data_IF_751549623831
#
_entry.id   IF_751549623831
#
_cell.length_a   1.000
_cell.length_b   1.000
_cell.length_c   1.000
_cell.angle_alpha   90.00
_cell.angle_beta   90.00
_cell.angle_gamma   90.00
#
_symmetry.space_group_name_H-M   'P 1'
#
loop_
_entity.id
_entity.type
_entity.pdbx_description
1 polymer ?
#
# COMPACT_ATOMS: atom_id res chain seq x y z
N UNK A 1 12.59 25.54 -6.18
CA UNK A 1 11.53 25.79 -5.14
C UNK A 1 10.37 25.37 -5.07
N UNK A 2 10.00 24.22 -5.63
CA UNK A 2 9.46 22.99 -5.30
C UNK A 2 10.01 22.45 -3.99
N UNK A 3 11.14 22.02 -3.35
CA UNK A 3 12.00 21.15 -2.73
C UNK A 3 12.21 22.49 -1.90
N UNK A 4 12.05 24.05 -2.07
CA UNK A 4 11.83 24.35 -0.48
C UNK A 4 11.01 24.13 0.35
N UNK A 5 9.70 24.21 -0.44
CA UNK A 5 8.20 24.09 0.42
C UNK A 5 8.04 22.98 0.79
N UNK A 6 8.31 21.89 -0.25
CA UNK A 6 8.22 20.64 0.44
C UNK A 6 9.05 20.19 1.44
N UNK A 7 10.35 21.08 1.63
CA UNK A 7 11.63 20.79 2.77
C UNK A 7 10.98 21.25 4.19
N UNK A 8 10.15 22.67 3.83
CA UNK A 8 9.56 22.97 5.23
C UNK A 8 8.66 22.23 5.80
N UNK A 9 7.35 21.52 4.82
CA UNK A 9 6.34 21.31 5.72
C UNK A 9 7.05 19.74 5.86
N UNK A 10 8.00 19.47 5.48
CA UNK A 10 8.84 17.53 5.93
C UNK A 10 9.70 18.24 7.28
N UNK A 11 10.14 19.05 7.38
CA UNK A 11 10.24 20.23 8.62
C UNK A 11 9.43 20.22 9.49
N UNK A 12 8.34 20.72 9.13
CA UNK A 12 6.95 20.76 10.69
C UNK A 12 6.55 19.62 10.92
N UNK A 13 6.46 18.40 10.26
CA UNK A 13 5.70 17.32 10.23
C UNK A 13 7.44 16.38 11.02
N UNK A 14 8.37 16.55 10.31
CA UNK A 14 9.51 16.21 10.85
C UNK A 14 9.45 16.43 12.69
N UNK A 15 9.31 17.61 13.05
CA UNK A 15 9.05 17.94 14.09
C UNK A 15 7.86 17.79 15.45
N UNK A 16 6.54 17.26 14.80
CA UNK A 16 6.62 16.50 15.75
C UNK A 16 6.16 14.97 15.97
N UNK A 17 7.12 14.23 14.97
CA UNK A 17 7.55 13.15 14.50
C UNK A 17 8.61 12.75 14.54
N UNK A 18 9.73 13.20 14.95
CA UNK A 18 11.07 13.49 14.78
C UNK A 18 11.64 13.25 13.45
N UNK A 19 10.59 12.78 12.58
CA UNK A 19 11.27 12.38 10.89
C UNK A 19 11.91 13.43 10.51
N UNK A 20 12.55 13.69 9.68
CA UNK A 20 13.28 14.50 9.24
C UNK A 20 13.90 13.82 8.01
N UNK A 21 14.18 14.57 6.99
CA UNK A 21 14.89 14.03 5.21
C UNK A 21 16.28 13.66 5.69
N UNK A 22 17.11 14.09 6.57
CA UNK A 22 18.62 13.26 7.11
C UNK A 22 18.19 12.51 7.93
N UNK A 23 16.96 11.96 8.70
CA UNK A 23 17.00 10.57 9.01
C UNK A 23 16.66 9.50 7.86
N UNK A 24 15.99 10.03 7.07
CA UNK A 24 15.64 9.32 5.80
C UNK A 24 16.82 9.09 5.07
N UNK A 25 17.49 9.69 4.95
CA UNK A 25 18.97 9.42 4.46
C UNK A 25 19.52 8.26 5.09
N UNK A 26 20.19 8.73 6.48
CA UNK A 26 20.72 7.94 6.84
C UNK A 26 20.06 6.36 6.78
N UNK A 27 18.64 6.85 7.08
CA UNK A 27 18.00 4.99 7.12
C UNK A 27 18.26 4.43 5.72
N UNK A 28 18.12 5.15 4.28
CA UNK A 28 18.45 4.83 3.31
C UNK A 28 20.02 4.28 2.90
N UNK A 29 21.02 4.83 3.94
CA UNK A 29 22.62 4.31 3.52
C UNK A 29 22.80 3.44 4.42
N UNK A 30 21.95 3.00 5.60
CA UNK A 30 22.16 2.11 6.64
C UNK A 30 21.57 0.94 5.66
N UNK A 31 20.39 0.85 5.26
CA UNK A 31 19.75 -0.03 4.63
C UNK A 31 20.47 -0.71 3.04
N UNK A 32 21.17 0.20 2.08
CA UNK A 32 22.10 -0.17 1.20
C UNK A 32 23.51 -0.51 1.93
N UNK A 33 24.01 -0.16 2.67
CA UNK A 33 24.82 -0.85 3.65
C UNK A 33 24.86 -2.27 4.25
N UNK A 34 23.93 -2.54 4.92
CA UNK A 34 23.43 -4.19 5.40
C UNK A 34 22.66 -4.89 4.35
N UNK A 35 21.67 -4.14 3.41
CA UNK A 35 21.45 -4.99 2.39
C UNK A 35 22.22 -6.28 1.49
N UNK A 36 21.66 -7.47 1.99
CA UNK A 36 22.02 -8.79 0.60
C UNK A 36 21.08 -8.97 -0.44
N UNK A 37 20.37 -8.34 -0.59
CA UNK A 37 19.67 -8.08 -1.94
C UNK A 37 20.75 -7.63 -3.24
N UNK A 38 20.33 -7.82 -4.20
CA UNK A 38 20.78 -7.92 -5.48
C UNK A 38 20.48 -6.76 -6.61
N UNK A 39 19.31 -6.40 -5.52
CA UNK A 39 18.78 -5.37 -5.98
C UNK A 39 18.79 -3.82 -5.64
N UNK A 40 18.80 -2.69 -6.34
CA UNK A 40 19.30 -1.38 -6.08
C UNK A 40 17.71 -0.69 -5.34
N UNK A 41 16.78 -1.01 -4.84
CA UNK A 41 15.61 -0.87 -4.18
C UNK A 41 15.26 -1.27 -2.70
N UNK A 42 15.99 -0.92 -1.84
CA UNK A 42 16.18 -1.20 -0.36
C UNK A 42 14.86 -0.80 0.50
N UNK A 43 14.19 0.15 -0.16
CA UNK A 43 13.71 0.92 0.78
C UNK A 43 11.86 0.72 0.63
N UNK A 44 11.21 0.28 1.63
CA UNK A 44 9.75 0.65 1.87
C UNK A 44 8.98 1.97 2.54
N UNK A 45 8.35 2.40 1.09
CA UNK A 45 7.39 3.50 1.84
C UNK A 45 5.82 3.00 2.27
N UNK A 46 5.17 3.34 2.96
CA UNK A 46 3.90 3.39 3.62
C UNK A 46 3.42 5.04 3.81
N UNK A 47 2.39 5.33 3.16
CA UNK A 47 1.91 6.68 3.14
C UNK A 47 0.01 6.63 3.04
N UNK A 48 -0.69 7.13 2.80
CA UNK A 48 -2.13 7.18 3.28
C UNK A 48 -2.95 8.39 3.60
N UNK A 49 -4.09 8.44 2.49
CA UNK A 49 -4.67 8.98 3.11
C UNK A 49 -5.95 9.27 4.46
N UNK A 50 -6.66 10.20 4.81
CA UNK A 50 -7.82 9.41 5.45
C UNK A 50 -7.20 9.28 7.39
N UNK A 51 -5.74 8.96 7.36
CA UNK A 51 -5.59 8.79 8.47
C UNK A 51 -5.71 9.25 9.83
N UNK A 52 -6.00 9.25 11.20
CA UNK A 52 -6.25 9.91 12.02
C UNK A 52 -5.11 10.41 12.79
N UNK A 53 -3.70 9.81 12.11
CA UNK A 53 -2.79 9.87 12.20
C UNK A 53 -2.26 11.46 11.88
N UNK A 54 -2.93 11.97 10.47
CA UNK A 54 -2.85 13.34 10.25
C UNK A 54 -3.92 14.35 10.39
N UNK A 55 -4.77 13.93 11.43
CA UNK A 55 -5.61 14.74 12.15
C UNK A 55 -5.71 16.17 12.18
N UNK A 56 -5.92 16.86 12.08
CA UNK A 56 -5.50 18.53 12.46
C UNK A 56 -3.83 18.66 12.45
N UNK A 57 -3.11 17.91 11.43
CA UNK A 57 -1.76 18.07 11.29
C UNK A 57 -1.76 18.64 9.48
N UNK A 58 -2.29 18.67 9.12
CA UNK A 58 -1.99 19.12 7.64
C UNK A 58 -1.44 20.40 6.96
N UNK A 59 -1.56 21.27 8.39
CA UNK A 59 -0.80 22.66 8.01
C UNK A 59 -1.66 23.46 6.78
N UNK A 60 -3.10 23.21 6.60
CA UNK A 60 -3.82 24.05 5.60
C UNK A 60 -3.56 23.27 4.44
N UNK A 61 -2.82 22.72 4.00
CA UNK A 61 -2.78 21.62 2.95
C UNK A 61 -3.51 20.13 2.78
N UNK A 62 -4.54 20.60 1.52
CA UNK A 62 -5.38 19.06 1.52
C UNK A 62 -4.56 17.59 1.41
N UNK A 63 -5.45 16.79 1.88
CA UNK A 63 -4.49 15.05 1.98
C UNK A 63 -3.96 14.75 0.78
N UNK A 64 -4.55 14.72 -0.76
CA UNK A 64 -4.03 14.66 -2.09
C UNK A 64 -2.96 15.68 -2.20
N UNK A 65 -2.58 16.42 -1.80
CA UNK A 65 -1.48 17.92 -1.94
C UNK A 65 -0.38 16.96 -0.84
N UNK A 66 -0.63 16.69 0.14
CA UNK A 66 0.30 15.50 1.10
C UNK A 66 1.01 14.42 0.30
N UNK A 67 0.18 13.76 0.12
CA UNK A 67 0.52 12.89 -0.81
C UNK A 67 1.14 12.66 -1.68
N UNK A 68 0.72 13.51 -2.91
CA UNK A 68 1.83 14.16 -3.80
C UNK A 68 2.98 14.42 -3.19
N UNK A 69 3.24 15.02 -2.06
CA UNK A 69 4.84 15.23 -1.40
C UNK A 69 5.63 14.50 -1.21
N UNK A 70 5.04 13.25 -0.66
CA UNK A 70 5.35 11.95 0.08
C UNK A 70 5.71 11.13 -1.05
N UNK A 71 5.06 11.26 -2.49
CA UNK A 71 5.56 10.78 -3.29
C UNK A 71 6.66 11.20 -4.33
N UNK A 72 6.64 12.52 -4.20
CA UNK A 72 7.64 13.51 -4.71
C UNK A 72 8.97 13.29 -4.10
N UNK A 73 8.89 12.82 -2.59
CA UNK A 73 9.82 12.45 -2.02
C UNK A 73 10.41 11.10 -1.87
N UNK A 74 10.10 9.98 -1.47
CA UNK A 74 9.99 8.57 -2.15
C UNK A 74 10.40 8.15 -3.13
N UNK A 75 10.59 9.30 -4.47
CA UNK A 75 11.00 9.11 -5.85
C UNK A 75 12.52 9.35 -6.01
N UNK A 76 12.91 9.99 -4.85
CA UNK A 76 14.57 10.24 -4.65
C UNK A 76 14.57 8.88 -4.10
N UNK A 77 14.73 8.33 -3.41
CA UNK A 77 14.56 6.83 -2.97
C UNK A 77 14.85 5.71 -3.30
N UNK A 78 14.14 5.88 -4.70
CA UNK A 78 13.32 4.75 -5.76
C UNK A 78 13.55 3.72 -4.98
N UNK A 79 12.34 3.12 -3.93
CA UNK A 79 12.25 2.88 -3.16
C UNK A 79 11.49 1.25 -3.99
N UNK A 80 11.69 0.51 -3.44
CA UNK A 80 10.74 -1.39 -3.89
C UNK A 80 9.68 -1.56 -3.70
N UNK A 81 9.06 -0.89 -2.87
CA UNK A 81 7.64 -0.49 -2.66
C UNK A 81 6.78 0.79 -1.90
N UNK A 82 6.01 1.15 -2.93
CA UNK A 82 5.11 2.53 -1.46
C UNK A 82 3.59 1.38 -1.80
N UNK A 83 3.04 1.81 -0.55
CA UNK A 83 1.65 1.70 0.03
C UNK A 83 1.11 2.39 0.60
N UNK A 84 -0.11 2.84 -0.17
CA UNK A 84 -0.95 3.82 0.25
C UNK A 84 -1.91 2.99 1.20
N UNK A 85 -2.45 3.04 2.48
CA UNK A 85 -3.35 3.15 3.01
C UNK A 85 -4.49 3.63 3.38
N UNK A 86 -5.56 3.63 2.65
CA UNK A 86 -6.99 4.09 2.94
C UNK A 86 -8.18 3.44 3.82
N UNK A 87 -8.58 4.73 4.23
CA UNK A 87 -9.69 4.23 5.73
C UNK A 87 -8.86 3.56 6.70
N UNK A 88 -7.97 3.64 6.84
CA UNK A 88 -7.04 3.53 8.27
C UNK A 88 -7.15 4.58 8.98
N UNK A 89 -7.77 3.95 10.55
CA UNK A 89 -8.33 4.91 11.45
C UNK A 89 -8.54 6.44 11.09
N UNK A 90 -9.78 6.55 10.51
CA UNK A 90 -9.75 7.56 9.91
C UNK A 90 -11.24 7.79 8.95
N UNK A 91 -12.29 8.00 9.78
CA UNK A 91 -14.18 7.89 9.26
C UNK A 91 -13.90 9.36 9.57
N UNK A 92 -13.15 10.52 10.05
CA UNK A 92 -13.28 12.01 10.42
C UNK A 92 -12.75 12.52 8.78
N UNK A 93 -12.16 11.82 7.90
CA UNK A 93 -11.57 12.24 6.55
C UNK A 93 -12.17 11.54 5.54
N UNK A 94 -12.11 10.45 5.71
CA UNK A 94 -12.94 9.04 4.74
C UNK A 94 -14.22 8.43 5.50
N UNK A 95 -15.65 9.48 5.29
CA UNK A 95 -16.57 8.41 6.02
C UNK A 95 -17.05 7.50 5.73
N UNK A 96 -16.92 7.28 4.21
CA UNK A 96 -17.96 6.36 3.31
C UNK A 96 -16.84 5.35 1.99
N UNK A 97 -17.41 4.38 1.46
CA UNK A 97 -16.46 3.89 0.30
C UNK A 97 -16.09 5.05 -0.96
N UNK A 98 -17.40 5.75 -0.77
CA UNK A 98 -16.76 6.57 -2.13
C UNK A 98 -15.84 7.43 -2.13
N UNK A 99 -15.94 8.03 -1.12
CA UNK A 99 -14.42 9.27 -0.33
C UNK A 99 -12.85 8.00 -0.60
N UNK A 100 -13.27 6.62 0.12
CA UNK A 100 -11.90 5.79 0.86
C UNK A 100 -11.39 5.69 -1.40
N UNK A 101 -12.53 4.64 -1.79
CA UNK A 101 -12.50 4.62 -3.39
C UNK A 101 -11.45 5.57 -3.98
N UNK A 102 -12.19 7.07 -4.01
CA UNK A 102 -11.73 8.10 -4.38
C UNK A 102 -10.13 8.02 -4.08
N UNK A 103 -9.85 8.20 -2.80
CA UNK A 103 -8.77 8.52 -2.46
C UNK A 103 -7.76 7.35 -2.77
N UNK A 104 -7.87 6.21 -2.88
CA UNK A 104 -7.40 5.04 -3.16
C UNK A 104 -6.83 5.33 -4.67
N UNK A 105 -7.96 5.77 -5.24
CA UNK A 105 -7.51 5.96 -6.73
C UNK A 105 -6.59 7.50 -7.17
N UNK A 106 -6.92 8.27 -6.32
CA UNK A 106 -6.06 10.00 -6.76
C UNK A 106 -3.93 8.91 -6.38
N UNK A 107 -4.33 8.23 -5.03
CA UNK A 107 -2.47 7.89 -5.09
C UNK A 107 -2.19 7.22 -5.95
N UNK A 108 -2.68 6.05 -5.85
CA UNK A 108 -2.39 5.13 -7.29
C UNK A 108 -2.07 6.08 -8.12
N UNK A 109 -3.05 7.15 -9.07
CA UNK A 109 -2.56 7.80 -10.02
C UNK A 109 -1.49 8.61 -9.85
N UNK A 110 -1.50 9.23 -9.13
CA UNK A 110 -0.29 10.24 -8.42
C UNK A 110 0.93 9.42 -8.32
N UNK A 111 0.97 8.74 -7.82
CA UNK A 111 2.21 7.18 -7.54
C UNK A 111 2.66 6.62 -8.77
N UNK A 112 1.85 6.17 -9.65
CA UNK A 112 1.86 6.18 -10.99
C UNK A 112 2.74 6.86 -12.13
N UNK A 113 2.23 8.05 -12.10
CA UNK A 113 2.95 9.26 -12.50
C UNK A 113 4.45 9.67 -12.47
N UNK A 114 4.68 9.71 -11.20
CA UNK A 114 6.02 9.49 -10.55
C UNK A 114 6.94 8.57 -10.74
N UNK A 115 6.27 7.35 -11.56
CA UNK A 115 6.63 5.87 -11.65
C UNK A 115 7.19 5.46 -10.71
N UNK A 116 6.31 5.34 -9.00
CA UNK A 116 6.94 4.36 -8.45
C UNK A 116 5.70 3.04 -8.84
N UNK A 117 6.59 1.99 -8.11
CA UNK A 117 5.75 0.72 -7.46
C UNK A 117 4.72 0.42 -6.21
N UNK A 118 3.35 1.16 -7.35
CA UNK A 118 2.20 1.44 -6.51
C UNK A 118 1.44 0.31 -6.07
N UNK A 119 1.62 -0.03 -4.39
CA UNK A 119 0.04 -1.34 -4.33
C UNK A 119 -0.79 -0.14 -3.07
N UNK A 120 -1.78 -0.51 -2.59
CA UNK A 120 -2.52 -0.28 -1.68
C UNK A 120 -2.68 -1.16 -0.62
N UNK A 121 -3.23 -0.87 0.76
CA UNK A 121 -3.87 -1.67 1.88
C UNK A 121 -5.47 -1.05 1.47
N UNK A 122 -6.42 -2.10 1.04
CA UNK A 122 -7.88 -1.40 0.92
C UNK A 122 -8.52 -1.92 1.89
N UNK A 123 -8.43 -1.12 3.02
CA UNK A 123 -8.98 -1.46 4.30
C UNK A 123 -9.77 -0.16 4.85
N UNK A 124 -10.52 -0.62 5.61
CA UNK A 124 -11.89 0.72 6.33
C UNK A 124 -12.20 -0.17 7.49
N UNK A 125 -12.19 0.79 8.99
CA UNK A 125 -12.35 0.76 9.88
C UNK A 125 -14.05 0.83 9.76
N UNK A 126 -14.79 0.01 10.63
CA UNK A 126 -16.18 -0.15 11.03
C UNK A 126 -16.75 0.67 11.37
N UNK A 127 -16.43 2.42 11.89
CA UNK A 127 -16.81 3.27 12.16
C UNK A 127 -17.40 4.06 10.26
N UNK A 128 -16.71 3.95 9.16
CA UNK A 128 -16.76 4.33 7.94
C UNK A 128 -17.84 3.51 7.42
N UNK A 129 -18.72 4.92 7.00
CA UNK A 129 -20.23 3.96 5.93
C UNK A 129 -19.65 3.36 4.61
N UNK A 130 -18.94 2.02 5.25
CA UNK A 130 -18.70 1.33 3.85
C UNK A 130 -18.85 -0.44 4.25
N UNK A 131 -18.93 -1.24 3.53
CA UNK A 131 -18.74 -2.97 3.44
C UNK A 131 -17.65 -3.45 2.67
N UNK A 132 -17.98 -4.82 3.24
CA UNK A 132 -16.79 -5.81 2.34
C UNK A 132 -16.78 -5.61 0.99
N UNK A 133 -18.25 -5.71 0.51
CA UNK A 133 -18.55 -5.87 -0.81
C UNK A 133 -17.65 -4.28 -1.78
N UNK A 134 -17.68 -3.36 -1.13
CA UNK A 134 -17.05 -2.35 -1.65
C UNK A 134 -15.68 -2.13 -1.40
N UNK A 135 -15.48 -2.46 -0.34
CA UNK A 135 -13.68 -2.69 -0.56
C UNK A 135 -13.04 -3.97 -1.34
N UNK A 136 -13.80 -4.82 -1.51
CA UNK A 136 -13.41 -5.93 -3.18
C UNK A 136 -13.26 -4.86 -3.89
N UNK A 137 -14.45 -4.42 -4.60
CA UNK A 137 -14.40 -3.38 -5.63
C UNK A 137 -13.46 -2.21 -5.58
N UNK A 138 -12.86 -1.53 -4.73
CA UNK A 138 -11.51 -1.27 -4.56
C UNK A 138 -10.21 -2.02 -5.34
N UNK A 139 -10.76 -3.30 -4.54
CA UNK A 139 -9.21 -3.23 -5.30
C UNK A 139 -9.51 -4.27 -6.48
N UNK A 140 -10.41 -4.50 -6.96
CA UNK A 140 -10.57 -4.90 -8.70
C UNK A 140 -10.50 -3.70 -9.24
N UNK A 141 -10.82 -2.28 -9.19
CA UNK A 141 -10.66 -1.01 -9.68
C UNK A 141 -8.95 -0.63 -9.60
N UNK A 142 -8.23 -0.96 -8.59
CA UNK A 142 -7.16 -0.61 -8.74
C UNK A 142 -5.94 -2.12 -9.28
N UNK A 143 -6.82 -3.41 -9.48
CA UNK A 143 -6.21 -4.25 -10.49
C UNK A 143 -6.21 -3.89 -11.59
N UNK A 144 -7.15 -3.54 -12.18
CA UNK A 144 -7.98 -3.31 -13.38
C UNK A 144 -6.72 -1.56 -13.73
N UNK A 145 -6.22 -0.83 -12.86
CA UNK A 145 -5.61 0.42 -12.87
C UNK A 145 -4.25 0.32 -12.85
N UNK A 146 -3.88 -1.28 -12.57
CA UNK A 146 -2.35 -1.90 -13.18
C UNK A 146 -1.63 -1.37 -11.94
N UNK A 147 -2.28 -1.92 -10.18
CA UNK A 147 -1.38 -1.91 -9.07
C UNK A 147 -0.38 -2.79 -9.02
N UNK A 148 0.60 -2.23 -8.27
CA UNK A 148 1.57 -3.47 -8.69
C UNK A 148 1.48 -4.38 -7.23
N UNK A 149 1.22 -4.25 -5.87
CA UNK A 149 0.34 -5.29 -4.71
C UNK A 149 -0.65 -4.70 -4.56
N UNK A 150 -1.60 -5.73 -3.93
CA UNK A 150 -2.73 -5.24 -2.73
C UNK A 150 -2.18 -5.51 -1.47
N UNK A 151 -2.02 -5.28 -0.09
CA UNK A 151 -1.81 -5.87 0.89
C UNK A 151 -2.82 -6.68 1.17
N UNK A 152 -3.09 -7.83 2.02
CA UNK A 152 -4.35 -8.54 2.50
C UNK A 152 -3.49 -9.45 3.61
N UNK A 153 -4.96 -10.06 3.86
CA UNK A 153 -4.67 -10.89 5.13
C UNK A 153 -5.52 -12.56 4.75
N UNK A 154 -4.91 -13.69 5.74
CA UNK A 154 -5.73 -15.00 5.57
C UNK A 154 -7.28 -14.95 5.10
N UNK A 155 -7.76 -14.20 6.40
CA UNK A 155 -9.40 -13.57 5.92
C UNK A 155 -10.05 -12.40 5.98
N UNK A 156 -8.83 -11.47 5.92
CA UNK A 156 -10.11 -9.85 5.70
C UNK A 156 -10.01 -9.03 6.52
N UNK A 157 -9.88 -9.48 7.89
CA UNK A 157 -10.04 -9.20 9.03
C UNK A 157 -8.84 -9.21 10.02
N UNK A 158 -8.77 -7.73 10.32
CA UNK A 158 -7.27 -7.35 10.90
C UNK A 158 -7.75 -7.14 12.46
N UNK A 159 -7.05 -7.84 13.40
CA UNK A 159 -7.04 -7.37 15.21
C UNK A 159 -6.58 -6.21 15.00
N UNK A 160 -5.60 -5.49 14.41
CA UNK A 160 -5.20 -4.82 14.75
C UNK A 160 -6.37 -3.61 14.74
N UNK A 161 -6.73 -2.73 15.40
CA UNK A 161 -7.93 -1.64 15.76
C UNK A 161 -9.26 -1.81 15.18
N UNK A 162 -9.31 -2.48 15.14
CA UNK A 162 -10.29 -3.90 14.43
C UNK A 162 -10.99 -3.00 13.47
N UNK A 163 -9.84 -3.18 12.22
CA UNK A 163 -10.50 -3.11 10.40
C UNK A 163 -10.03 -3.98 9.61
N UNK A 164 -10.84 -4.01 8.58
CA UNK A 164 -11.71 -4.78 7.55
C UNK A 164 -10.78 -4.52 6.41
N UNK A 165 -9.70 -6.20 6.13
CA UNK A 165 -9.38 -5.77 4.38
C UNK A 165 -9.56 -6.67 3.42
N UNK A 166 -8.74 -7.17 2.31
CA UNK A 166 -9.24 -7.98 1.84
C UNK A 166 -8.56 -9.36 2.00
N UNK A 167 -9.13 -10.04 1.68
CA UNK A 167 -8.45 -11.64 2.07
C UNK A 167 -7.53 -12.12 0.98
N UNK A 168 -6.90 -13.51 0.76
CA UNK A 168 -6.06 -13.86 0.10
C UNK A 168 -6.73 -14.98 -1.07
N UNK A 169 -7.91 -15.03 -0.46
CA UNK A 169 -9.17 -15.33 -1.67
C UNK A 169 -9.90 -14.53 -2.50
N UNK A 170 -9.75 -13.09 -1.84
CA UNK A 170 -10.14 -11.98 -2.86
C UNK A 170 -9.12 -11.81 -3.71
N UNK A 171 -7.97 -11.94 -3.68
CA UNK A 171 -6.16 -11.16 -4.25
C UNK A 171 -6.32 -12.85 -5.27
N UNK A 172 -6.85 -14.06 -4.70
CA UNK A 172 -6.51 -15.43 -6.26
C UNK A 172 -8.25 -15.11 -6.78
N UNK A 173 -9.00 -14.88 -6.38
CA UNK A 173 -10.79 -14.32 -7.64
C UNK A 173 -10.03 -13.01 -8.55
N UNK A 174 -9.29 -11.97 -7.75
CA UNK A 174 -8.94 -10.80 -9.02
C UNK A 174 -7.98 -11.64 -9.46
N UNK A 175 -6.79 -12.19 -9.54
CA UNK A 175 -6.09 -12.73 -10.71
C UNK A 175 -6.84 -13.71 -11.56
N UNK A 176 -7.61 -14.49 -11.60
CA UNK A 176 -8.78 -15.03 -11.81
C UNK A 176 -9.57 -14.39 -13.18
N UNK A 177 -10.26 -13.58 -12.87
CA UNK A 177 -10.97 -12.52 -13.49
C UNK A 177 -10.34 -11.69 -14.16
N UNK A 178 -9.33 -11.51 -14.04
CA UNK A 178 -8.39 -10.42 -14.83
C UNK A 178 -7.09 -11.28 -15.36
N UNK A 179 -7.07 -12.36 -15.89
CA UNK A 179 -6.34 -13.38 -16.12
C UNK A 179 -4.57 -12.55 -15.50
N UNK A 180 -4.41 -12.45 -14.47
CA UNK A 180 -3.06 -11.53 -13.59
C UNK A 180 -2.65 -13.04 -13.49
N UNK A 181 -0.99 -13.03 -13.18
CA UNK A 181 -0.26 -13.59 -12.78
C UNK A 181 0.50 -13.45 -11.17
N UNK A 182 0.89 -14.11 -10.35
CA UNK A 182 2.08 -13.70 -9.27
C UNK A 182 3.42 -13.42 -9.91
N UNK A 183 4.11 -12.26 -9.26
CA UNK A 183 5.38 -11.83 -9.17
C UNK A 183 5.75 -13.29 -9.98
N UNK A 184 6.68 -13.39 -10.96
CA UNK A 184 7.90 -14.32 -11.32
C UNK A 184 8.35 -15.93 -10.31
N UNK A 185 9.13 -15.13 -9.00
CA UNK A 185 9.62 -15.59 -8.21
C UNK A 185 8.68 -16.34 -6.89
N UNK A 186 7.69 -15.54 -7.20
CA UNK A 186 6.40 -16.05 -6.11
C UNK A 186 5.65 -16.98 -6.86
N UNK A 187 5.57 -16.75 -8.03
CA UNK A 187 4.75 -17.95 -8.86
C UNK A 187 5.72 -19.36 -9.17
N UNK A 188 6.86 -19.45 -9.12
CA UNK A 188 7.56 -20.40 -9.14
C UNK A 188 8.05 -20.83 -7.82
N UNK A 189 7.98 -19.91 -6.19
CA UNK A 189 8.07 -20.36 -5.04
C UNK A 189 6.77 -21.26 -5.24
N UNK A 190 5.66 -20.96 -5.62
CA UNK A 190 3.81 -21.83 -5.94
C UNK A 190 4.19 -23.18 -6.23
N UNK A 191 5.08 -23.03 -7.05
CA UNK A 191 4.68 -24.50 -8.27
C UNK A 191 5.86 -25.21 -7.60
N UNK A 192 6.95 -25.24 -7.15
CA UNK A 192 7.67 -25.50 -6.39
C UNK A 192 7.05 -26.24 -5.22
N UNK A 193 6.27 -26.05 -4.64
CA UNK A 193 5.40 -26.60 -3.17
C UNK A 193 4.22 -27.11 -3.99
N UNK A 194 3.73 -27.31 -5.19
CA UNK A 194 2.45 -27.68 -5.88
C UNK A 194 1.29 -26.80 -5.67
N UNK A 195 1.56 -25.61 -4.61
CA UNK A 195 0.38 -25.36 -4.44
C UNK A 195 -0.24 -24.21 -6.00
N UNK A 196 0.09 -24.24 -7.12
CA UNK A 196 0.31 -23.50 -8.22
C UNK A 196 0.81 -24.06 -9.35
N UNK A 197 0.03 -25.17 -10.79
CA UNK A 197 0.44 -25.55 -11.73
C UNK A 197 -0.27 -24.59 -12.65
N UNK A 198 0.30 -24.64 -13.87
CA UNK A 198 -0.02 -23.87 -15.10
C UNK A 198 -0.68 -22.64 -14.96
N UNK A 199 -0.10 -21.97 -13.62
CA UNK A 199 -1.36 -20.62 -13.61
C UNK A 199 -2.26 -20.85 -12.79
N UNK A 200 -2.94 -21.83 -12.68
CA UNK A 200 -3.88 -22.16 -11.77
C UNK A 200 -3.42 -22.67 -10.49
N UNK A 201 -4.44 -22.31 -9.13
CA UNK A 201 -4.04 -22.70 -7.94
C UNK A 201 -4.59 -24.14 -7.95
N UNK A 202 -4.04 -25.27 -7.46
CA UNK A 202 -4.31 -26.31 -6.95
C UNK A 202 -4.81 -27.21 -5.76
N UNK A 203 -5.29 -27.88 -5.61
CA UNK A 203 -6.35 -28.58 -4.75
C UNK A 203 -5.23 -28.40 -2.95
N UNK A 204 -4.04 -28.06 -3.18
CA UNK A 204 -3.31 -28.14 -2.19
C UNK A 204 -2.98 -26.68 -1.41
N UNK A 205 -3.74 -25.50 -2.46
CA UNK A 205 -3.88 -24.13 -2.01
C UNK A 205 -4.91 -23.95 -1.09
N UNK A 206 -3.93 -23.85 0.41
CA UNK A 206 -5.00 -24.07 1.78
C UNK A 206 -4.35 -24.75 2.47
N UNK A 207 -3.84 -25.69 2.26
CA UNK A 207 -3.01 -27.25 2.68
C UNK A 207 -1.75 -26.45 3.54
N UNK A 208 -2.13 -26.11 4.97
CA UNK A 208 -0.75 -25.71 5.31
C UNK A 208 0.33 -26.93 6.06
N UNK A 209 0.08 -28.58 5.50
CA UNK A 209 0.27 -29.61 5.89
C UNK A 209 1.97 -29.63 4.84
N UNK A 210 1.68 -29.15 3.65
CA UNK A 210 3.19 -29.18 2.67
C UNK A 210 4.12 -28.30 3.46
N UNK A 211 4.00 -27.86 4.84
CA UNK A 211 5.12 -27.11 5.66
C UNK A 211 5.56 -28.08 6.68
N UNK A 212 5.03 -29.34 6.58
CA UNK A 212 5.14 -30.04 8.26
C UNK A 212 5.68 -31.27 7.34
#
# INVERSE_FOLDING_TARGET
ELLDESGEWLRQQGHEFGVTTGLLDEAYDLARHYCQATGPNVMYFETGQGSALSADAHYGCDQVTMEARCYGLARRYQPFMVNTVVGFIGPEYLYNHQQIIRAALEDHFMGKLHGLPMGCDCCYTNHADTDQNSNENLMLLLAVAGVNFIISLPMGDDIMLNYQTNSFHDIATARQLLNLRPAPEFEQWLERHGIMENGCLTSRAGDASIFF
#
